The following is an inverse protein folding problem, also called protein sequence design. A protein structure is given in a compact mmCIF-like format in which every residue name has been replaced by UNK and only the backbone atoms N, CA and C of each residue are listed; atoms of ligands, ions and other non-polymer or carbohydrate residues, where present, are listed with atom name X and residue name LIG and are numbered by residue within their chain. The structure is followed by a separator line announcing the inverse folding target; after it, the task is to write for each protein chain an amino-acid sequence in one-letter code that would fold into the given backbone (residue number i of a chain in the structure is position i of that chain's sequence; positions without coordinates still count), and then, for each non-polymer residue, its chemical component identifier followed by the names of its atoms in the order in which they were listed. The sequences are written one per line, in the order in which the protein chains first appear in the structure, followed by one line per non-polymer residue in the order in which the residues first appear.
data_IF_063984196560
#
_entry.id   IF_063984196560
#
_cell.length_a   1.000
_cell.length_b   1.000
_cell.length_c   1.000
_cell.angle_alpha   90.00
_cell.angle_beta   90.00
_cell.angle_gamma   90.00
#
_symmetry.space_group_name_H-M   'P 1'
#
loop_
_entity.id
_entity.type
_entity.pdbx_description
1 polymer ?
#
# COMPACT_ATOMS: atom_id res chain seq x y z
N UNK A 1 7.65 23.08 -11.52
CA UNK A 1 7.12 21.98 -10.08
C UNK A 1 8.11 21.63 -9.81
N UNK A 2 9.00 22.29 -8.99
CA UNK A 2 10.78 22.42 -8.67
C UNK A 2 11.17 22.71 -7.13
N UNK A 3 9.78 22.80 -6.34
CA UNK A 3 10.38 23.01 -4.62
C UNK A 3 9.46 22.21 -3.78
N UNK A 4 8.26 21.24 -4.32
CA UNK A 4 7.29 20.97 -3.35
C UNK A 4 8.21 20.06 -2.09
N UNK A 5 8.33 20.52 -0.68
CA UNK A 5 8.90 19.94 0.30
C UNK A 5 7.33 19.26 0.97
N UNK A 6 8.25 18.27 1.82
CA UNK A 6 7.68 17.58 2.87
C UNK A 6 7.43 18.21 4.05
N UNK A 7 6.31 18.86 4.52
CA UNK A 7 6.89 19.43 6.00
C UNK A 7 7.10 18.73 7.20
N UNK A 8 6.75 17.64 7.14
CA UNK A 8 7.03 16.73 8.15
C UNK A 8 8.01 15.81 7.56
N UNK A 9 8.92 15.25 8.57
CA UNK A 9 9.97 14.29 7.78
C UNK A 9 9.68 13.00 8.20
N UNK A 10 8.40 11.80 8.13
CA UNK A 10 8.23 11.08 7.84
C UNK A 10 9.02 10.20 6.47
N UNK A 11 9.41 9.21 6.85
CA UNK A 11 10.31 8.02 5.70
C UNK A 11 9.52 6.78 5.79
N UNK A 12 9.74 5.94 4.84
CA UNK A 12 8.93 4.91 4.73
C UNK A 12 10.32 3.92 5.18
N UNK A 13 9.84 2.88 6.39
CA UNK A 13 11.05 2.44 7.19
C UNK A 13 11.73 0.87 5.95
N UNK A 14 10.48 0.70 5.26
CA UNK A 14 10.92 -0.08 4.01
C UNK A 14 11.87 0.63 2.75
N UNK A 15 12.49 -0.66 2.12
CA UNK A 15 13.42 0.05 0.21
C UNK A 15 12.19 -0.04 -0.47
N UNK A 16 10.90 -0.61 -0.33
CA UNK A 16 10.19 -0.32 -1.93
C UNK A 16 9.52 1.09 -1.80
N UNK A 17 9.75 1.10 -3.35
CA UNK A 17 9.50 2.79 -3.35
C UNK A 17 8.42 3.04 -3.82
N UNK A 18 7.51 1.83 -3.88
CA UNK A 18 5.96 1.91 -4.36
C UNK A 18 5.09 1.05 -3.47
N UNK A 19 3.65 0.74 -3.33
CA UNK A 19 2.99 -0.21 -3.35
C UNK A 19 1.94 -0.72 -4.23
N UNK A 20 2.50 -0.18 -5.36
CA UNK A 20 1.54 -0.14 -7.04
C UNK A 20 1.64 -1.74 -7.32
N UNK A 21 2.48 -2.45 -6.96
CA UNK A 21 2.45 -3.91 -7.37
C UNK A 21 1.57 -5.12 -6.13
N UNK A 22 1.43 -4.25 -4.93
CA UNK A 22 1.22 -4.73 -4.16
C UNK A 22 -0.16 -4.64 -4.15
N UNK A 23 -1.10 -3.18 -4.24
CA UNK A 23 -2.35 -3.11 -4.68
C UNK A 23 -2.89 -3.67 -5.61
N UNK A 24 -2.04 -4.05 -6.93
CA UNK A 24 -2.30 -4.56 -7.87
C UNK A 24 -2.56 -6.28 -7.74
N UNK A 25 -1.55 -7.21 -7.06
CA UNK A 25 -2.03 -8.58 -6.34
C UNK A 25 -3.12 -8.43 -5.77
N UNK A 26 -3.40 -7.59 -4.83
CA UNK A 26 -4.78 -7.72 -3.92
C UNK A 26 -5.65 -7.34 -4.83
N UNK A 27 -5.67 -6.86 -5.58
CA UNK A 27 -7.40 -6.34 -6.62
C UNK A 27 -7.03 -7.48 -7.64
N UNK A 28 -6.30 -8.10 -8.03
CA UNK A 28 -6.28 -9.69 -9.15
C UNK A 28 -6.91 -10.70 -8.06
N UNK A 29 -6.58 -10.69 -6.83
CA UNK A 29 -6.80 -12.14 -6.24
C UNK A 29 -8.04 -11.30 -5.78
N UNK A 30 -8.81 -10.28 -4.97
CA UNK A 30 -10.26 -10.09 -4.67
C UNK A 30 -11.14 -10.14 -5.82
N UNK A 31 -10.55 -9.68 -6.94
CA UNK A 31 -11.65 -10.00 -8.31
C UNK A 31 -11.98 -11.81 -8.62
N UNK A 32 -11.05 -12.56 -8.38
CA UNK A 32 -10.71 -13.93 -8.61
C UNK A 32 -11.84 -14.55 -7.50
N UNK A 33 -11.39 -14.04 -6.43
CA UNK A 33 -12.57 -15.47 -5.11
C UNK A 33 -14.02 -14.71 -5.27
N UNK A 34 -14.14 -13.21 -5.98
CA UNK A 34 -15.42 -12.48 -5.81
C UNK A 34 -16.29 -13.41 -6.86
N UNK A 35 -15.28 -13.68 -7.81
CA UNK A 35 -15.92 -14.41 -9.23
C UNK A 35 -16.58 -15.40 -8.83
N UNK A 36 -15.31 -16.17 -7.65
CA UNK A 36 -15.51 -17.78 -7.80
C UNK A 36 -16.60 -17.90 -6.63
N UNK A 37 -16.87 -17.15 -5.58
CA UNK A 37 -18.19 -17.05 -4.78
C UNK A 37 -19.06 -16.85 -5.16
N UNK A 38 -19.95 -15.67 -5.95
CA UNK A 38 -20.73 -15.35 -7.12
C UNK A 38 -21.40 -16.60 -7.79
N UNK A 39 -20.24 -16.89 -8.42
CA UNK A 39 -20.19 -19.00 -9.18
C UNK A 39 -21.35 -19.32 -8.47
N UNK A 40 -20.39 -19.77 -7.20
CA UNK A 40 -21.58 -20.44 -6.07
C UNK A 40 -22.36 -20.31 -5.32
N UNK A 41 -23.19 -19.21 -6.22
CA UNK A 41 -24.50 -18.21 -5.29
C UNK A 41 -24.25 -18.15 -3.90
N UNK A 42 -22.62 -18.16 -3.56
CA UNK A 42 -22.53 -17.55 -2.18
C UNK A 42 -22.33 -15.38 -2.24
N UNK A 43 -22.50 -15.05 -1.15
CA UNK A 43 -21.96 -13.67 -1.02
C UNK A 43 -20.60 -13.46 -1.62
N UNK A 44 -20.22 -11.91 -2.37
CA UNK A 44 -19.19 -11.67 -2.72
C UNK A 44 -18.54 -11.05 -1.40
N UNK A 45 -17.24 -11.29 -1.16
CA UNK A 45 -16.29 -10.73 -0.52
C UNK A 45 -16.30 -9.06 -0.47
N UNK A 46 -16.78 -8.26 0.56
CA UNK A 46 -16.69 -6.57 0.33
C UNK A 46 -16.06 -6.18 0.94
N UNK A 47 -14.91 -6.45 1.81
CA UNK A 47 -13.48 -5.99 2.13
C UNK A 47 -12.30 -7.49 1.67
N UNK A 48 -11.36 -6.29 0.79
CA UNK A 48 -10.35 -6.97 0.63
C UNK A 48 -9.35 -7.66 1.65
N UNK A 49 -9.41 -7.56 3.07
CA UNK A 49 -8.98 -8.05 4.43
C UNK A 49 -9.62 -9.66 4.17
N UNK A 50 -10.59 -9.77 3.64
CA UNK A 50 -11.66 -11.15 3.59
C UNK A 50 -10.61 -12.05 2.90
N UNK A 51 -9.74 -11.74 2.13
CA UNK A 51 -9.34 -12.36 0.61
C UNK A 51 -7.56 -11.74 1.00
N UNK A 52 -7.12 -11.33 1.59
CA UNK A 52 -5.84 -10.83 1.63
C UNK A 52 -5.30 -9.95 3.11
N UNK A 53 -4.05 -10.34 3.57
CA UNK A 53 -3.86 -9.69 4.54
C UNK A 53 -3.43 -8.06 4.22
N UNK A 54 -3.76 -7.28 5.03
CA UNK A 54 -3.85 -5.59 4.06
C UNK A 54 -2.56 -5.01 5.51
N UNK A 55 -1.44 -6.45 5.99
CA UNK A 55 -0.67 -5.88 7.09
C UNK A 55 1.25 -5.97 5.88
N UNK A 56 0.74 -7.21 4.76
CA UNK A 56 1.32 -8.09 3.88
C UNK A 56 2.16 -6.73 3.03
N UNK A 57 2.00 -5.14 2.66
CA UNK A 57 1.99 -4.52 1.96
C UNK A 57 3.78 -3.74 1.88
N UNK A 58 4.41 -4.10 1.04
CA UNK A 58 6.05 -4.35 1.55
C UNK A 58 6.30 -3.06 1.43
N UNK A 59 5.09 -1.70 1.31
CA UNK A 59 5.36 -0.17 2.34
C UNK A 59 5.13 0.35 3.48
N UNK A 60 4.79 -0.82 4.35
CA UNK A 60 4.31 -0.33 4.99
C UNK A 60 5.32 0.18 6.26
N UNK A 61 4.86 0.66 7.36
CA UNK A 61 5.22 1.38 8.08
C UNK A 61 6.52 2.63 8.09
N UNK A 62 6.00 4.18 8.48
CA UNK A 62 6.88 4.92 8.73
C UNK A 62 7.41 5.70 9.40
N UNK A 63 8.66 6.04 9.53
CA UNK A 63 9.16 6.30 10.70
C UNK A 63 9.63 8.19 10.61
N UNK A 64 9.63 8.95 11.96
CA UNK A 64 10.09 9.98 12.08
C UNK A 64 11.64 9.78 12.15
N UNK A 65 12.04 10.81 10.78
CA UNK A 65 13.85 11.10 10.66
C UNK A 65 14.08 12.00 11.59
N UNK A 66 15.19 12.13 12.61
CA UNK A 66 15.44 13.18 13.30
C UNK A 66 16.89 14.49 12.64
N UNK A 67 17.74 12.96 12.27
CA UNK A 67 18.30 13.27 11.44
C UNK A 67 18.45 14.05 9.95
N UNK A 68 17.67 14.90 9.42
CA UNK A 68 17.04 14.49 7.74
C UNK A 68 18.04 16.14 7.09
N UNK A 69 17.73 16.22 6.03
CA UNK A 69 18.74 17.53 5.73
C UNK A 69 17.55 17.60 4.44
N UNK A 70 17.59 19.02 3.85
CA UNK A 70 16.47 19.75 3.22
C UNK A 70 16.52 18.84 1.41
N UNK A 71 17.63 18.37 1.05
CA UNK A 71 17.31 16.98 -0.07
C UNK A 71 16.78 16.14 0.29
N UNK A 72 16.65 15.55 1.34
CA UNK A 72 15.63 14.06 1.72
C UNK A 72 14.35 14.56 1.50
N UNK A 73 14.19 16.06 1.94
CA UNK A 73 12.38 16.30 2.00
C UNK A 73 12.15 16.59 1.11
N UNK A 74 12.63 16.38 -0.16
CA UNK A 74 12.27 17.08 -1.22
C UNK A 74 10.69 15.86 -1.65
N UNK A 75 9.83 16.40 -2.46
CA UNK A 75 8.75 14.84 -3.05
C UNK A 75 9.17 13.90 -4.31
#
# INVERSE_FOLDING_TARGET
MSRSQRKTPFFGITTASSEKQDKRRWNRTFRRIAKLKTAKHNDAPVKIEAVTDVWDGAKDGKRYYKQFKDRDMRK
#
